data_IF_190658357037
#
_entry.id   IF_190658357037
#
_cell.length_a   1.000
_cell.length_b   1.000
_cell.length_c   1.000
_cell.angle_alpha   90.00
_cell.angle_beta   90.00
_cell.angle_gamma   90.00
#
_symmetry.space_group_name_H-M   'P 1'
#
loop_
_entity.id
_entity.type
_entity.pdbx_description
1 polymer ?
#
# COMPACT_ATOMS: atom_id res chain seq x y z
N UNK A 1 -40.62 40.82 -29.03
CA UNK A 1 -40.12 39.51 -30.02
C UNK A 1 -39.98 38.10 -29.47
N UNK A 2 -40.59 37.54 -29.01
CA UNK A 2 -41.47 36.34 -29.39
C UNK A 2 -40.71 35.39 -30.12
N UNK A 3 -40.65 33.88 -29.23
CA UNK A 3 -40.24 32.74 -29.62
C UNK A 3 -38.97 32.51 -30.73
N UNK A 4 -38.31 30.83 -30.10
CA UNK A 4 -39.31 29.53 -30.42
C UNK A 4 -38.54 28.77 -28.86
N UNK A 5 -39.35 27.92 -28.61
CA UNK A 5 -39.22 26.32 -28.27
C UNK A 5 -38.97 25.46 -28.90
N UNK A 6 -38.25 24.91 -28.81
CA UNK A 6 -37.85 23.28 -29.97
C UNK A 6 -37.72 22.13 -28.67
N UNK A 7 -38.54 21.62 -28.27
CA UNK A 7 -38.89 20.30 -27.26
C UNK A 7 -39.29 18.62 -28.44
N UNK A 8 -38.20 17.91 -28.26
CA UNK A 8 -38.17 17.13 -28.63
C UNK A 8 -38.40 15.69 -27.54
N UNK A 9 -39.20 15.16 -27.93
CA UNK A 9 -39.77 13.92 -27.28
C UNK A 9 -39.69 12.49 -27.65
N UNK A 10 -39.47 11.64 -26.85
CA UNK A 10 -39.80 10.02 -27.31
C UNK A 10 -38.45 9.79 -27.47
N UNK A 11 -38.31 7.88 -27.46
CA UNK A 11 -39.23 6.82 -26.87
C UNK A 11 -38.43 5.76 -25.91
N UNK A 12 -39.57 5.06 -25.22
CA UNK A 12 -39.13 4.11 -24.28
C UNK A 12 -39.28 3.05 -25.19
N UNK A 13 -38.39 1.99 -24.71
CA UNK A 13 -38.38 0.36 -24.99
C UNK A 13 -38.09 -0.22 -23.62
N UNK A 14 -38.71 -0.71 -23.31
CA UNK A 14 -38.76 -2.02 -22.01
C UNK A 14 -39.41 -2.96 -22.55
N UNK A 15 -38.11 -4.33 -22.10
CA UNK A 15 -38.52 -5.58 -22.31
C UNK A 15 -36.96 -6.16 -21.74
N UNK A 16 -36.84 -6.89 -20.31
CA UNK A 16 -37.74 -8.02 -19.65
C UNK A 16 -37.40 -8.74 -20.16
N UNK A 17 -36.29 -9.94 -19.26
CA UNK A 17 -36.44 -11.35 -18.86
C UNK A 17 -35.35 -11.62 -17.73
N UNK A 18 -36.46 -12.19 -16.96
CA UNK A 18 -36.30 -13.41 -16.19
C UNK A 18 -35.05 -13.51 -14.93
N UNK A 19 -35.91 -13.54 -13.63
CA UNK A 19 -34.88 -13.90 -12.41
C UNK A 19 -34.63 -15.48 -12.77
N UNK A 20 -33.72 -15.92 -12.61
CA UNK A 20 -33.32 -17.49 -11.93
C UNK A 20 -32.61 -17.46 -11.06
N UNK A 21 -33.62 -17.50 -9.96
CA UNK A 21 -33.05 -17.82 -8.57
C UNK A 21 -32.86 -19.25 -8.49
N UNK A 22 -31.17 -20.14 -8.53
CA UNK A 22 -30.96 -21.04 -8.02
C UNK A 22 -30.65 -21.27 -6.65
N UNK A 23 -31.27 -22.08 -5.60
CA UNK A 23 -31.19 -22.99 -4.96
C UNK A 23 -30.08 -22.79 -3.92
N UNK A 24 -30.18 -22.96 -2.51
CA UNK A 24 -29.66 -22.88 -1.30
C UNK A 24 -29.26 -24.36 -1.57
N UNK A 25 -27.97 -24.59 -1.30
CA UNK A 25 -27.24 -26.34 -0.79
C UNK A 25 -26.51 -25.78 0.26
N UNK A 26 -27.20 -25.89 1.79
CA UNK A 26 -26.59 -26.27 2.91
C UNK A 26 -25.48 -27.45 2.84
N UNK A 27 -24.62 -27.26 2.08
CA UNK A 27 -23.54 -28.52 2.57
C UNK A 27 -23.48 -28.45 4.11
N UNK A 28 -23.57 -29.86 3.79
CA UNK A 28 -23.12 -30.88 5.45
C UNK A 28 -22.52 -30.56 6.26
N UNK A 29 -22.50 -30.37 7.57
CA UNK A 29 -21.44 -30.61 8.61
C UNK A 29 -20.59 -31.73 8.73
N UNK A 30 -19.02 -31.60 8.65
CA UNK A 30 -18.17 -32.74 8.97
C UNK A 30 -17.68 -32.02 10.14
N UNK A 31 -18.22 -32.47 11.22
CA UNK A 31 -17.48 -32.90 12.56
C UNK A 31 -16.42 -33.08 12.05
N UNK A 32 -14.60 -32.64 12.66
CA UNK A 32 -13.71 -33.25 12.78
C UNK A 32 -13.57 -32.74 14.26
N UNK A 33 -12.78 -33.99 14.61
CA UNK A 33 -12.61 -34.14 15.88
C UNK A 33 -11.32 -33.79 16.58
N UNK A 34 -11.01 -32.93 17.79
CA UNK A 34 -9.81 -32.58 18.24
C UNK A 34 -8.60 -33.42 18.28
N UNK A 35 -7.86 -33.74 16.81
CA UNK A 35 -6.57 -34.63 17.21
C UNK A 35 -6.05 -33.52 17.73
N UNK A 36 -5.51 -34.65 19.38
CA UNK A 36 -4.39 -34.17 20.15
C UNK A 36 -2.89 -34.03 19.86
N UNK A 37 -2.31 -32.68 19.97
CA UNK A 37 -0.62 -32.35 19.26
C UNK A 37 -0.55 -33.03 21.09
N UNK A 38 0.63 -33.95 20.75
CA UNK A 38 1.46 -33.63 22.12
C UNK A 38 2.17 -33.02 21.82
N UNK A 39 2.64 -32.27 22.88
CA UNK A 39 3.86 -31.42 23.11
C UNK A 39 5.36 -32.31 23.26
N UNK A 40 6.44 -32.00 22.65
CA UNK A 40 7.72 -31.56 23.11
C UNK A 40 8.30 -31.06 24.02
N UNK A 41 8.16 -31.36 25.11
CA UNK A 41 9.40 -31.03 26.36
C UNK A 41 10.33 -31.55 25.58
N UNK A 42 11.26 -29.92 26.18
CA UNK A 42 12.63 -30.13 26.41
C UNK A 42 13.16 -30.15 27.64
N UNK A 43 14.04 -30.93 27.59
CA UNK A 43 14.56 -31.14 28.99
C UNK A 43 15.91 -30.25 29.06
N UNK A 44 15.94 -29.69 30.61
CA UNK A 44 17.23 -28.76 31.39
C UNK A 44 18.57 -29.57 30.87
N UNK A 45 19.62 -29.06 30.50
CA UNK A 45 20.14 -28.46 31.71
C UNK A 45 21.51 -27.25 31.37
N UNK A 46 21.93 -26.03 32.08
CA UNK A 46 23.01 -25.39 32.37
C UNK A 46 24.02 -25.93 32.45
N UNK A 47 25.09 -25.52 32.23
CA UNK A 47 26.71 -26.10 32.34
C UNK A 47 27.54 -24.22 31.90
N UNK A 48 28.03 -23.76 33.37
CA UNK A 48 29.08 -22.62 33.63
C UNK A 48 29.70 -22.89 33.22
N UNK A 49 30.72 -21.70 32.83
CA UNK A 49 32.09 -21.70 32.67
C UNK A 49 32.31 -20.36 32.52
N UNK A 50 32.71 -19.80 33.46
CA UNK A 50 33.87 -18.54 33.55
C UNK A 50 35.34 -19.22 34.42
N UNK A 51 36.17 -18.81 34.47
CA UNK A 51 37.13 -17.57 34.18
C UNK A 51 38.04 -17.46 33.34
N UNK A 52 38.85 -16.75 32.65
CA UNK A 52 39.71 -15.48 33.71
C UNK A 52 40.60 -14.37 32.57
N UNK A 53 40.66 -13.72 32.98
CA UNK A 53 41.71 -12.53 32.76
C UNK A 53 42.62 -12.24 32.01
N UNK A 54 43.19 -11.58 30.89
CA UNK A 54 45.04 -11.12 30.63
C UNK A 54 44.80 -10.32 29.21
N UNK A 55 45.28 -9.11 29.09
CA UNK A 55 45.77 -8.22 29.80
C UNK A 55 46.37 -7.42 28.84
N UNK A 56 46.41 -5.93 29.01
CA UNK A 56 47.44 -4.85 28.60
C UNK A 56 47.53 -5.18 26.84
N UNK A 57 48.05 -4.00 26.27
CA UNK A 57 47.67 -2.40 26.69
C UNK A 57 48.31 -1.41 25.42
N UNK A 58 48.27 0.03 25.26
CA UNK A 58 48.87 0.75 24.34
C UNK A 58 48.25 1.19 23.10
N UNK A 59 47.86 2.48 22.83
CA UNK A 59 48.57 3.30 22.47
C UNK A 59 48.60 3.28 20.83
N UNK A 60 47.55 4.41 20.32
CA UNK A 60 47.04 3.99 18.77
C UNK A 60 46.39 5.80 18.66
N UNK A 61 47.21 6.62 18.37
CA UNK A 61 47.44 8.02 18.01
C UNK A 61 45.56 8.68 17.68
N UNK A 62 44.63 9.69 18.37
CA UNK A 62 44.08 10.40 17.62
C UNK A 62 44.64 10.88 15.97
N UNK A 63 44.18 11.07 15.29
CA UNK A 63 44.22 11.46 13.91
C UNK A 63 42.87 11.85 13.57
N UNK A 64 43.00 13.23 14.03
CA UNK A 64 41.87 14.42 13.40
C UNK A 64 41.60 14.36 11.84
N UNK A 65 41.40 13.21 11.89
CA UNK A 65 40.18 13.36 10.15
C UNK A 65 38.89 14.11 10.29
N UNK A 66 39.61 15.14 9.72
CA UNK A 66 38.11 15.94 8.96
C UNK A 66 37.25 15.32 8.41
N UNK A 67 35.88 14.51 9.14
CA UNK A 67 34.88 14.44 8.72
C UNK A 67 34.45 15.47 8.08
N UNK A 68 34.26 15.54 6.70
CA UNK A 68 33.95 15.92 5.64
C UNK A 68 32.03 16.02 6.60
N UNK A 69 31.41 17.18 6.57
CA UNK A 69 29.93 17.55 7.04
C UNK A 69 29.55 16.52 5.72
N UNK A 70 28.53 15.16 5.84
CA UNK A 70 28.34 14.91 5.28
C UNK A 70 26.36 15.40 5.70
N UNK A 71 26.21 16.18 4.63
CA UNK A 71 24.85 17.28 4.39
C UNK A 71 24.45 16.69 5.21
N UNK A 72 23.61 17.30 6.13
CA UNK A 72 22.82 16.82 7.46
C UNK A 72 21.45 16.17 6.87
N UNK A 73 21.29 14.85 7.00
CA UNK A 73 20.18 14.03 6.13
C UNK A 73 18.55 15.04 6.75
N UNK A 74 18.35 15.20 5.04
CA UNK A 74 16.66 15.50 5.01
C UNK A 74 16.31 13.98 6.45
N UNK A 75 15.63 14.81 7.54
CA UNK A 75 14.99 13.86 8.38
C UNK A 75 14.39 12.77 7.39
N UNK A 76 14.51 11.60 7.33
CA UNK A 76 13.78 10.59 6.56
C UNK A 76 12.37 10.34 7.21
N UNK A 77 11.52 10.62 6.28
CA UNK A 77 9.75 10.96 7.07
C UNK A 77 9.67 9.84 7.56
N UNK A 78 9.93 9.09 8.92
CA UNK A 78 9.63 7.98 10.02
C UNK A 78 8.31 7.21 9.41
N UNK A 79 7.18 7.29 8.25
CA UNK A 79 6.49 6.96 7.80
C UNK A 79 6.80 5.93 6.66
N UNK A 80 7.97 6.66 5.86
CA UNK A 80 8.14 5.93 4.81
C UNK A 80 9.09 4.53 5.26
N UNK A 81 9.62 4.46 6.57
CA UNK A 81 10.94 3.39 7.10
C UNK A 81 10.12 2.06 7.38
N UNK A 82 8.95 1.89 6.69
CA UNK A 82 8.60 0.43 6.77
C UNK A 82 8.18 -0.35 7.92
N UNK A 83 7.72 0.58 9.53
CA UNK A 83 7.62 0.35 10.71
C UNK A 83 6.25 0.62 11.37
N UNK A 84 5.67 1.07 10.35
CA UNK A 84 3.87 1.41 10.75
C UNK A 84 3.47 0.86 9.31
N UNK A 85 2.05 0.88 9.59
CA UNK A 85 1.27 0.41 9.17
C UNK A 85 0.46 1.49 9.05
N UNK A 86 -0.11 2.16 7.39
CA UNK A 86 -0.46 3.31 7.46
C UNK A 86 -1.79 2.83 6.50
N UNK A 87 -2.97 3.54 6.71
CA UNK A 87 -3.93 4.17 5.52
C UNK A 87 -3.40 5.13 4.46
N UNK A 88 -3.71 4.48 2.78
CA UNK A 88 -3.33 5.58 2.20
C UNK A 88 -4.71 6.37 1.44
N UNK A 89 -4.69 7.72 1.84
CA UNK A 89 -6.17 8.39 1.51
C UNK A 89 -5.79 9.32 0.36
N UNK A 90 -6.82 8.85 -0.08
CA UNK A 90 -6.66 10.41 -1.82
C UNK A 90 -6.49 11.99 -0.78
N UNK A 91 -6.71 12.73 -0.95
CA UNK A 91 -6.93 13.96 -0.48
C UNK A 91 -7.69 14.45 -0.48
N UNK A 92 -7.94 14.61 -2.17
CA UNK A 92 -9.50 14.90 -2.24
C UNK A 92 -10.54 13.92 -2.44
N UNK A 93 -10.50 12.74 -1.70
CA UNK A 93 -11.96 12.18 -1.29
C UNK A 93 -11.85 11.71 -0.16
N UNK A 94 -11.65 12.65 0.71
CA UNK A 94 -11.24 12.42 2.52
C UNK A 94 -11.78 11.31 3.21
N UNK A 95 -13.27 10.97 2.86
CA UNK A 95 -13.84 10.04 3.30
C UNK A 95 -13.25 7.98 2.66
N UNK A 96 -12.86 8.17 1.68
CA UNK A 96 -12.74 7.16 1.09
C UNK A 96 -10.70 7.03 1.54
N UNK A 97 -10.69 5.49 1.00
CA UNK A 97 -9.48 4.99 1.33
C UNK A 97 -8.91 3.78 0.33
N UNK A 98 -8.08 3.94 0.09
CA UNK A 98 -7.48 2.76 -0.97
C UNK A 98 -7.08 1.42 -0.40
N UNK A 99 -8.16 0.35 -0.96
CA UNK A 99 -8.17 -0.94 -0.24
C UNK A 99 -8.01 -1.70 -1.82
N UNK A 100 -7.28 -3.23 -1.27
CA UNK A 100 -7.26 -4.38 -2.29
C UNK A 100 -8.81 -4.98 -2.22
N UNK A 101 -9.41 -4.60 -3.71
CA UNK A 101 -10.96 -5.09 -4.05
C UNK A 101 -10.57 -6.28 -4.20
N UNK A 102 -11.79 -6.92 -5.06
CA UNK A 102 -12.26 -8.31 -5.72
C UNK A 102 -10.88 -8.41 -6.51
N UNK A 103 -10.54 -9.81 -6.93
CA UNK A 103 -9.63 -10.16 -8.02
C UNK A 103 -8.39 -9.13 -8.23
N UNK A 104 -8.04 -8.60 -6.49
CA UNK A 104 -6.42 -7.89 -6.42
C UNK A 104 -6.51 -6.42 -6.82
N UNK A 105 -7.56 -5.73 -7.39
CA UNK A 105 -7.42 -4.80 -7.87
C UNK A 105 -7.48 -3.20 -6.70
N UNK A 106 -6.68 -2.38 -6.79
CA UNK A 106 -7.09 -1.33 -5.70
C UNK A 106 -7.93 -0.76 -6.23
N UNK A 107 -8.60 -0.43 -5.10
CA UNK A 107 -10.21 0.55 -5.40
C UNK A 107 -10.59 1.10 -4.31
N UNK A 108 -11.16 2.06 -4.28
CA UNK A 108 -11.78 3.22 -2.90
C UNK A 108 -12.64 2.46 -2.47
N UNK A 109 -13.21 3.24 -0.99
CA UNK A 109 -14.17 2.62 -0.24
C UNK A 109 -14.13 3.12 0.89
N UNK A 110 -15.27 3.65 1.48
CA UNK A 110 -15.82 4.58 2.37
C UNK A 110 -15.41 4.46 3.93
N UNK A 111 -14.58 3.23 3.70
CA UNK A 111 -14.44 2.52 5.13
C UNK A 111 -14.63 0.80 4.93
N UNK A 112 -13.62 1.12 6.30
CA UNK A 112 -12.90 -0.43 7.07
C UNK A 112 -11.67 -0.64 6.77
N UNK A 113 -10.60 0.23 7.81
CA UNK A 113 -8.84 0.33 7.82
C UNK A 113 -8.83 -1.02 7.67
N UNK A 114 -9.25 -2.05 8.02
CA UNK A 114 -8.48 -3.31 8.18
C UNK A 114 -8.56 -4.11 6.94
N UNK A 115 -9.26 -3.18 5.79
CA UNK A 115 -8.48 -3.99 4.48
C UNK A 115 -7.67 -3.74 3.67
N UNK A 116 -7.34 -2.13 4.33
CA UNK A 116 -6.65 -0.58 3.64
C UNK A 116 -5.55 -0.44 4.40
N UNK A 117 -4.66 -1.44 5.16
CA UNK A 117 -3.44 -1.39 5.75
C UNK A 117 -2.21 -2.16 4.76
N UNK A 118 -1.53 -0.74 4.88
CA UNK A 118 0.12 -1.27 3.78
C UNK A 118 0.95 -0.59 4.96
N UNK A 119 2.08 -1.44 4.57
CA UNK A 119 3.58 -1.17 4.88
C UNK A 119 4.29 -0.42 3.73
N UNK A 120 5.00 0.59 3.77
CA UNK A 120 5.90 1.13 3.04
C UNK A 120 7.19 1.09 3.06
N UNK A 121 7.87 -0.26 2.43
CA UNK A 121 8.97 -0.72 2.82
C UNK A 121 9.71 -0.35 1.88
N UNK A 122 10.94 0.12 2.66
CA UNK A 122 12.48 0.47 1.58
C UNK A 122 12.82 -0.26 0.73
N UNK A 123 13.40 0.12 -0.34
CA UNK A 123 14.08 -0.73 -1.16
C UNK A 123 14.69 0.20 -2.42
N UNK A 124 16.01 0.58 -1.39
CA UNK A 124 17.23 1.70 -2.16
C UNK A 124 16.64 3.19 -2.01
N UNK A 125 16.42 3.18 -3.01
CA UNK A 125 15.56 4.90 -3.55
C UNK A 125 13.89 4.58 -3.63
N UNK A 126 13.48 3.75 -3.54
CA UNK A 126 12.71 3.53 -4.06
C UNK A 126 11.60 2.82 -2.55
N UNK A 127 10.31 2.85 -2.54
CA UNK A 127 9.35 1.45 -1.72
C UNK A 127 8.53 0.47 -2.43
N UNK A 128 8.73 -0.64 -1.66
CA UNK A 128 7.53 -1.52 -1.97
C UNK A 128 6.50 -1.60 -1.06
N UNK A 129 4.89 -1.39 -1.70
CA UNK A 129 4.02 -1.03 -1.31
C UNK A 129 3.43 -2.26 -0.97
N UNK A 130 3.60 -2.63 0.27
CA UNK A 130 3.06 -3.98 0.84
C UNK A 130 1.72 -4.32 1.45
N UNK A 131 0.93 -4.62 1.76
CA UNK A 131 -0.36 -4.98 2.30
C UNK A 131 0.11 -5.24 3.79
N UNK A 132 -0.61 -4.90 4.80
CA UNK A 132 -0.11 -4.87 6.27
C UNK A 132 -1.38 -6.04 6.53
N UNK A 133 -1.27 -7.67 6.92
CA UNK A 133 -1.92 -8.86 7.08
C UNK A 133 -3.28 -9.01 7.41
N UNK A 134 -3.85 -9.16 6.39
CA UNK A 134 -5.62 -9.02 6.44
C UNK A 134 -5.57 -10.49 5.64
N UNK A 135 -5.86 -11.47 6.35
CA UNK A 135 -6.72 -12.62 6.42
C UNK A 135 -6.24 -13.79 4.89
N UNK A 136 -4.84 -12.78 4.10
CA UNK A 136 -4.74 -13.75 2.97
C UNK A 136 -2.96 -13.41 3.10
N UNK A 137 -1.74 -14.16 2.53
CA UNK A 137 -0.76 -13.97 2.60
C UNK A 137 0.19 -12.60 2.16
N UNK A 138 0.82 -11.88 2.40
CA UNK A 138 1.63 -10.58 1.96
C UNK A 138 1.97 -10.12 0.27
N UNK A 139 0.87 -9.30 0.11
CA UNK A 139 0.75 -9.29 -1.82
C UNK A 139 1.50 -7.52 -1.66
N UNK A 140 1.89 -7.16 -2.60
CA UNK A 140 2.74 -5.84 -3.01
C UNK A 140 1.93 -5.68 -4.43
N UNK A 141 1.50 -4.06 -4.21
CA UNK A 141 1.22 -3.25 -5.56
C UNK A 141 2.43 -3.15 -6.42
N UNK A 142 1.71 -3.76 -7.56
CA UNK A 142 1.88 -3.67 -8.79
C UNK A 142 1.74 -3.27 -9.89
N UNK A 143 1.90 -2.37 -10.65
CA UNK A 143 1.76 -1.90 -11.91
C UNK A 143 2.14 -2.59 -13.14
N UNK A 144 0.72 -2.92 -13.69
CA UNK A 144 1.34 -3.79 -14.86
C UNK A 144 0.53 -3.10 -16.58
N UNK A 145 1.32 -3.36 -17.15
CA UNK A 145 1.06 -2.47 -18.88
C UNK A 145 -0.23 -3.00 -18.82
N UNK A 146 -1.34 -2.77 -19.69
CA UNK A 146 -2.17 -3.25 -20.42
C UNK A 146 -1.83 -2.78 -22.16
N UNK A 147 -2.23 -3.77 -22.80
CA UNK A 147 -2.32 -3.95 -24.46
C UNK A 147 -2.88 -2.46 -25.06
N UNK A 148 -3.72 -2.22 -24.61
CA UNK A 148 -4.20 -1.04 -24.56
C UNK A 148 -5.42 -0.11 -23.89
N UNK A 149 -4.88 1.19 -23.24
CA UNK A 149 -5.44 1.82 -22.11
C UNK A 149 -4.37 2.02 -20.44
N UNK A 150 -4.78 2.92 -19.89
CA UNK A 150 -4.25 3.06 -18.87
C UNK A 150 -3.52 1.82 -18.16
N UNK A 151 -2.04 2.11 -17.16
CA UNK A 151 -1.70 1.26 -16.27
C UNK A 151 -2.70 0.90 -14.96
N UNK A 152 -2.35 -0.73 -15.22
CA UNK A 152 -3.72 -1.02 -14.19
C UNK A 152 -2.58 -1.35 -12.51
N UNK A 153 -3.40 -1.18 -11.46
CA UNK A 153 -2.54 -1.35 -10.13
C UNK A 153 -3.43 -2.40 -9.65
N UNK A 154 -2.33 -3.26 -9.01
CA UNK A 154 -2.91 -4.54 -8.59
C UNK A 154 -2.09 -4.98 -7.61
N UNK A 155 -2.62 -5.90 -6.91
CA UNK A 155 -2.03 -6.36 -5.63
C UNK A 155 -1.77 -7.97 -6.51
N UNK A 156 0.06 -8.43 -5.91
CA UNK A 156 0.41 -9.29 -6.59
C UNK A 156 1.51 -9.72 -5.68
N UNK A 157 2.34 -11.13 -5.85
CA UNK A 157 3.30 -11.68 -4.81
C UNK A 157 4.37 -11.16 -4.95
N UNK A 158 4.88 -10.32 -3.49
CA UNK A 158 5.93 -9.62 -3.57
C UNK A 158 7.27 -10.03 -3.95
N UNK A 159 7.86 -9.37 -5.00
CA UNK A 159 8.75 -9.49 -5.93
C UNK A 159 10.30 -7.88 -5.62
N UNK A 160 10.83 -7.96 -4.47
CA UNK A 160 11.54 -6.64 -4.93
C UNK A 160 12.36 -5.96 -6.31
N UNK A 161 12.60 -7.75 -6.77
CA UNK A 161 13.34 -7.26 -7.86
C UNK A 161 12.60 -6.43 -9.10
N UNK A 162 11.30 -6.64 -8.68
CA UNK A 162 10.08 -6.22 -10.06
C UNK A 162 10.12 -4.43 -9.94
N UNK A 163 10.75 -4.50 -11.36
CA UNK A 163 10.62 -2.55 -11.32
C UNK A 163 8.98 -1.91 -11.45
N UNK A 164 8.01 -3.04 -11.35
CA UNK A 164 6.43 -2.64 -11.60
C UNK A 164 5.98 -2.46 -10.10
N UNK A 165 6.59 -2.98 -9.23
CA UNK A 165 6.51 -3.23 -7.80
C UNK A 165 7.40 -1.93 -6.87
N UNK A 166 8.18 -1.30 -7.40
CA UNK A 166 9.14 -0.17 -7.15
C UNK A 166 8.56 1.20 -7.23
N UNK A 167 8.30 1.69 -5.90
CA UNK A 167 7.51 2.89 -6.37
C UNK A 167 8.26 4.67 -6.04
N UNK A 168 8.40 5.59 -6.54
CA UNK A 168 9.35 6.43 -5.86
C UNK A 168 8.06 7.29 -5.12
N UNK A 169 7.75 7.73 -3.43
CA UNK A 169 7.25 8.66 -3.12
C UNK A 169 7.80 9.85 -2.56
N UNK A 170 7.24 11.11 -3.30
CA UNK A 170 7.67 12.11 -3.33
C UNK A 170 6.79 13.09 -2.18
N UNK A 171 7.11 13.70 -1.52
CA UNK A 171 6.35 14.83 -0.21
C UNK A 171 6.52 15.97 -1.45
N UNK A 172 4.82 15.73 -1.22
CA UNK A 172 4.25 17.44 -2.22
C UNK A 172 4.61 19.03 -1.21
N UNK A 173 4.56 19.68 -2.04
CA UNK A 173 4.50 21.43 -1.16
C UNK A 173 3.21 21.28 -0.70
N UNK A 174 1.86 21.47 -0.88
CA UNK A 174 0.97 21.24 -0.69
C UNK A 174 0.42 20.41 0.90
N UNK A 175 -0.36 20.36 1.89
CA UNK A 175 -0.50 19.78 2.87
C UNK A 175 -2.13 19.86 3.08
N UNK A 176 -2.59 18.62 3.83
CA UNK A 176 -3.42 18.86 3.95
C UNK A 176 -4.12 20.03 4.46
N UNK A 177 -5.51 20.16 4.98
CA UNK A 177 -6.00 20.94 5.84
C UNK A 177 -5.82 21.31 6.83
N UNK A 178 -5.77 19.84 7.83
CA UNK A 178 -5.18 19.22 9.31
C UNK A 178 -3.52 19.33 9.37
N UNK A 179 -3.02 20.09 8.62
CA UNK A 179 -1.76 20.11 8.19
C UNK A 179 -0.61 19.28 7.86
N UNK A 180 -1.14 17.97 7.51
CA UNK A 180 -0.28 16.66 6.86
C UNK A 180 -0.15 16.94 6.03
N UNK A 181 1.37 16.35 5.87
CA UNK A 181 1.70 15.84 4.38
C UNK A 181 1.40 15.15 3.76
N UNK A 182 1.59 15.56 2.61
CA UNK A 182 0.87 14.96 1.27
C UNK A 182 2.04 14.30 0.11
N UNK A 183 1.40 13.19 -0.58
CA UNK A 183 2.44 12.87 -1.29
C UNK A 183 1.61 12.41 -2.68
N UNK A 184 3.25 12.25 -3.73
CA UNK A 184 2.76 11.68 -5.13
C UNK A 184 3.80 10.70 -4.73
N UNK A 185 2.56 9.15 -5.47
CA UNK A 185 3.39 7.48 -5.69
C UNK A 185 3.45 7.95 -7.09
N UNK A 186 4.76 7.40 -7.61
CA UNK A 186 4.70 7.14 -8.71
C UNK A 186 5.42 5.89 -9.28
N UNK A 187 5.46 5.20 -10.28
CA UNK A 187 6.52 3.94 -10.66
C UNK A 187 7.12 4.50 -12.08
N UNK A 188 8.05 4.40 -12.13
CA UNK A 188 8.67 4.45 -13.61
C UNK A 188 8.00 5.28 -14.38
N UNK A 189 7.77 6.97 -13.78
CA UNK A 189 7.42 8.12 -14.53
C UNK A 189 5.29 7.82 -14.78
N UNK A 190 5.29 7.09 -14.72
CA UNK A 190 3.34 7.20 -14.53
C UNK A 190 2.92 7.04 -12.94
N UNK A 191 2.18 8.37 -12.47
CA UNK A 191 1.90 8.80 -11.31
C UNK A 191 0.42 7.97 -11.25
N UNK A 192 0.63 7.12 -9.90
CA UNK A 192 -1.06 6.87 -9.19
C UNK A 192 -1.83 7.79 -9.29
N UNK A 193 -3.14 7.51 -9.86
CA UNK A 193 -4.15 8.28 -10.20
C UNK A 193 -5.28 7.94 -9.63
N UNK A 194 -6.54 8.56 -9.32
CA UNK A 194 -7.71 7.92 -9.07
C UNK A 194 -8.32 8.36 -10.71
N UNK A 195 -8.74 6.85 -11.36
CA UNK A 195 -9.74 6.64 -11.61
C UNK A 195 -11.12 7.16 -11.92
N UNK A 196 -11.75 7.95 -13.36
CA UNK A 196 -13.50 8.29 -13.10
C UNK A 196 -14.20 7.26 -12.46
N UNK A 197 -13.96 5.88 -12.77
CA UNK A 197 -14.30 4.77 -11.81
C UNK A 197 -14.12 4.14 -10.48
N UNK A 198 -13.66 5.04 -9.92
CA UNK A 198 -13.31 4.49 -8.28
C UNK A 198 -12.16 3.90 -8.27
N UNK A 199 -11.22 2.99 -9.16
CA UNK A 199 -10.04 2.39 -8.76
C UNK A 199 -9.24 3.22 -9.03
N UNK A 200 -8.29 2.33 -8.80
CA UNK A 200 -6.76 3.14 -8.97
C UNK A 200 -5.80 2.67 -10.02
N UNK A 201 -5.40 3.71 -10.96
CA UNK A 201 -4.70 3.19 -12.04
C UNK A 201 -3.39 3.99 -12.13
N UNK A 202 -2.45 3.87 -13.00
CA UNK A 202 -0.94 4.27 -13.02
C UNK A 202 -0.93 5.42 -14.22
N UNK A 203 -0.89 6.43 -14.25
CA UNK A 203 -0.66 7.32 -15.62
C UNK A 203 0.17 8.45 -15.70
N UNK A 204 1.02 8.11 -16.94
CA UNK A 204 2.24 8.74 -17.26
C UNK A 204 1.56 10.87 -17.60
N UNK A 205 2.09 11.58 -16.81
CA UNK A 205 1.13 12.63 -16.89
C UNK A 205 1.49 13.86 -17.98
N UNK A 206 3.00 13.45 -18.49
CA UNK A 206 3.39 14.16 -18.72
C UNK A 206 3.71 15.76 -18.37
N UNK A 207 3.66 17.18 -18.92
CA UNK A 207 3.06 18.02 -18.42
C UNK A 207 2.06 18.37 -17.23
N UNK A 208 0.85 17.81 -17.87
CA UNK A 208 -0.44 17.77 -17.21
C UNK A 208 -0.18 17.98 -15.49
N UNK A 209 -0.99 18.07 -14.47
CA UNK A 209 -0.95 18.47 -13.21
C UNK A 209 -0.86 16.95 -12.40
N UNK A 210 -1.01 16.97 -11.51
CA UNK A 210 -1.11 16.08 -10.78
C UNK A 210 -2.92 15.64 -9.97
N UNK A 211 -3.21 15.40 -10.22
CA UNK A 211 -4.78 15.25 -9.72
C UNK A 211 -5.28 14.67 -8.71
N UNK A 212 -4.43 13.56 -8.16
CA UNK A 212 -4.57 12.75 -7.42
C UNK A 212 -2.88 13.02 -6.37
N UNK A 213 -3.39 13.35 -5.11
CA UNK A 213 -2.17 13.19 -4.16
C UNK A 213 -2.82 12.43 -2.90
N UNK A 214 -1.68 12.06 -1.60
CA UNK A 214 -2.30 10.96 -0.73
C UNK A 214 -2.06 11.26 0.29
N UNK A 215 -2.33 11.10 1.72
CA UNK A 215 -2.38 11.20 2.68
C UNK A 215 -1.73 10.05 3.67
N UNK A 216 -0.63 9.64 4.22
CA UNK A 216 -0.53 8.19 4.89
C UNK A 216 -0.76 8.24 5.87
N UNK A 217 -2.22 7.70 6.87
CA UNK A 217 -2.79 7.76 8.17
C UNK A 217 -1.95 6.79 8.89
N UNK A 218 -1.44 7.11 9.91
CA UNK A 218 -0.26 6.00 10.49
C UNK A 218 -1.53 5.92 11.21
N UNK A 219 -1.34 4.27 11.23
CA UNK A 219 -1.93 2.65 12.25
C UNK A 219 -1.18 2.18 13.11
N UNK A 220 -0.36 2.68 13.50
CA UNK A 220 0.70 2.09 14.63
C UNK A 220 1.43 1.37 14.18
N UNK A 221 1.91 0.58 14.65
CA UNK A 221 3.20 -0.38 14.67
C UNK A 221 2.91 -1.34 13.43
N UNK A 222 3.66 -2.02 12.54
CA UNK A 222 3.59 -3.00 11.67
C UNK A 222 3.93 -4.39 12.66
#
# INVERSE_FOLDING_TARGET
MRSHRATVLAAVLAAGLVLTQQACNPVERQSGEPVAFTTPTPRNTPSGGTPSAGGAASGGTASSGAGRKSAAGRTADPILAGRRQVVIRPVRSAESIVVVGERGRLTLTDGEAGRGLFLLLPAGDKHQIRTARAGGGPACLSVRSNSSGPLTVEAAACDSGRAGQLFTITRQPERTADGNPTYAISNRGAFLQVSAGGGLIAEELGDAPLRTTYEFVDNGAA
#
